data_IF_499169834699
#
_entry.id   IF_499169834699
#
_cell.length_a   1.000
_cell.length_b   1.000
_cell.length_c   1.000
_cell.angle_alpha   90.00
_cell.angle_beta   90.00
_cell.angle_gamma   90.00
#
_symmetry.space_group_name_H-M   'P 1'
#
loop_
_entity.id
_entity.type
_entity.pdbx_description
1 polymer ?
#
# COMPACT_ATOMS: atom_id res chain seq x y z
N UNK A 1 -4.92 -1.75 -1.38
CA UNK A 1 -4.77 -3.03 -1.59
C UNK A 1 -3.72 -3.85 -1.28
N UNK A 2 -3.63 -5.35 -1.09
CA UNK A 2 -2.29 -5.24 -0.33
C UNK A 2 -1.42 -6.23 -1.28
N UNK A 3 0.00 -6.25 -1.53
CA UNK A 3 0.94 -6.90 -2.42
C UNK A 3 1.43 -7.11 -1.57
N UNK A 4 2.25 -8.70 -2.00
CA UNK A 4 2.91 -9.83 -1.65
C UNK A 4 4.11 -10.12 -2.48
N UNK A 5 5.22 -10.18 -1.76
CA UNK A 5 6.36 -10.64 -2.67
C UNK A 5 6.41 -12.46 -3.38
N UNK A 6 6.57 -12.57 -4.06
CA UNK A 6 6.66 -13.98 -4.94
C UNK A 6 7.47 -15.19 -4.37
N UNK A 7 8.67 -14.79 -3.85
CA UNK A 7 9.25 -15.49 -3.01
C UNK A 7 9.60 -15.21 -1.51
N UNK A 8 9.38 -16.12 -0.92
CA UNK A 8 9.43 -16.29 0.87
C UNK A 8 10.77 -15.59 1.30
N UNK A 9 9.94 -14.65 2.12
CA UNK A 9 10.85 -13.81 3.08
C UNK A 9 11.90 -14.49 3.74
N UNK A 10 13.22 -14.22 3.93
CA UNK A 10 14.61 -14.36 4.72
C UNK A 10 15.25 -12.83 5.03
N UNK A 11 15.86 -12.91 6.39
CA UNK A 11 16.44 -11.75 6.98
C UNK A 11 17.40 -11.38 5.33
N UNK A 12 17.61 -9.90 5.69
CA UNK A 12 18.37 -9.67 4.80
C UNK A 12 19.96 -10.05 4.87
N UNK A 13 21.25 -10.48 4.21
CA UNK A 13 22.10 -11.01 4.34
C UNK A 13 22.84 -10.70 2.50
N UNK A 14 24.28 -10.16 2.80
CA UNK A 14 25.18 -10.44 2.06
C UNK A 14 24.48 -10.66 0.56
N UNK A 15 24.52 -12.21 0.63
CA UNK A 15 24.10 -13.39 -0.04
C UNK A 15 22.82 -12.87 -0.53
N UNK A 16 21.33 -12.72 0.06
CA UNK A 16 20.24 -12.64 -0.37
C UNK A 16 19.81 -11.41 -0.58
N UNK A 17 20.67 -10.13 -0.17
CA UNK A 17 20.30 -8.70 -0.56
C UNK A 17 19.57 -8.54 -1.67
N UNK A 18 20.44 -9.03 -2.86
CA UNK A 18 19.93 -8.92 -4.47
C UNK A 18 18.68 -9.30 -4.63
N UNK A 19 18.34 -10.63 -3.75
CA UNK A 19 16.80 -11.15 -4.01
C UNK A 19 15.84 -10.26 -3.80
N UNK A 20 15.64 -9.26 -4.75
CA UNK A 20 14.49 -8.54 -4.82
C UNK A 20 13.10 -8.48 -4.88
N UNK A 21 12.74 -10.11 -5.19
CA UNK A 21 11.49 -10.64 -5.31
C UNK A 21 11.00 -10.97 -3.55
N UNK A 22 12.00 -11.56 -2.70
CA UNK A 22 11.83 -11.50 -1.46
C UNK A 22 11.51 -10.15 -0.48
N UNK A 23 12.31 -9.18 -1.26
CA UNK A 23 12.35 -7.95 -0.01
C UNK A 23 11.80 -6.69 -1.00
N UNK A 24 11.18 -6.67 -2.34
CA UNK A 24 9.96 -5.73 -2.66
C UNK A 24 8.63 -6.43 -3.03
N UNK A 25 8.12 -5.73 -2.47
CA UNK A 25 6.64 -6.35 -2.82
C UNK A 25 5.76 -5.09 -4.27
N UNK A 26 6.56 -4.79 -4.90
CA UNK A 26 5.90 -3.91 -6.23
C UNK A 26 5.58 -4.57 -6.95
N UNK A 27 4.27 -4.54 -7.41
CA UNK A 27 3.35 -5.35 -8.82
C UNK A 27 4.47 -5.12 -9.96
N UNK A 28 4.96 -4.14 -9.84
CA UNK A 28 5.21 -3.72 -11.77
C UNK A 28 6.71 -4.78 -11.42
N UNK A 29 7.09 -5.39 -10.34
CA UNK A 29 8.42 -6.35 -10.04
C UNK A 29 8.15 -7.79 -10.35
N UNK A 30 7.02 -8.02 -9.03
CA UNK A 30 6.76 -9.27 -8.91
C UNK A 30 5.61 -9.41 -9.79
N UNK A 31 5.08 -9.07 -10.95
CA UNK A 31 3.78 -9.47 -11.79
C UNK A 31 5.29 -10.64 -13.13
N UNK A 32 6.34 -10.13 -13.08
CA UNK A 32 6.73 -10.97 -14.17
C UNK A 32 8.19 -12.53 -13.25
N UNK A 33 7.28 -12.50 -11.93
CA UNK A 33 8.23 -13.40 -11.52
C UNK A 33 7.28 -15.06 -12.24
N UNK A 34 7.68 -15.95 -12.22
CA UNK A 34 7.05 -17.40 -12.09
C UNK A 34 6.53 -17.86 -11.32
N UNK A 35 6.47 -17.74 -10.47
CA UNK A 35 5.74 -17.88 -8.86
C UNK A 35 4.62 -16.44 -8.70
N UNK A 36 4.41 -15.39 -9.16
CA UNK A 36 3.65 -14.63 -9.39
C UNK A 36 2.00 -15.43 -9.43
N UNK A 37 0.72 -15.51 -8.44
CA UNK A 37 -0.44 -15.68 -8.70
C UNK A 37 -1.44 -14.41 -8.71
N UNK A 38 -2.29 -15.14 -10.09
CA UNK A 38 -3.24 -14.01 -10.01
C UNK A 38 -4.51 -14.51 -9.77
N UNK A 39 -4.91 -13.54 -9.13
CA UNK A 39 -6.52 -13.71 -8.55
C UNK A 39 -7.92 -13.16 -9.40
N UNK A 40 -7.96 -14.25 -9.78
CA UNK A 40 -8.73 -14.21 -11.04
C UNK A 40 -10.40 -14.24 -10.83
N UNK A 41 -10.48 -14.48 -9.47
CA UNK A 41 -11.95 -14.28 -8.57
C UNK A 41 -11.96 -13.99 -7.54
N UNK A 42 -12.79 -13.81 -6.84
CA UNK A 42 -12.70 -13.75 -5.39
C UNK A 42 -12.36 -14.74 -4.81
N UNK A 43 -13.09 -16.16 -4.85
CA UNK A 43 -12.34 -17.28 -4.41
C UNK A 43 -11.29 -17.47 -4.04
N UNK A 44 -9.97 -16.95 -5.34
CA UNK A 44 -8.46 -17.09 -5.41
C UNK A 44 -8.21 -16.33 -4.49
N UNK A 45 -9.17 -14.86 -3.98
CA UNK A 45 -8.15 -13.72 -3.45
C UNK A 45 -7.36 -14.29 -2.56
N UNK A 46 -7.18 -14.89 -1.34
CA UNK A 46 -6.47 -15.74 -0.28
C UNK A 46 -5.22 -16.33 -0.79
N UNK A 47 -5.21 -16.33 -1.82
CA UNK A 47 -3.91 -17.02 -2.54
C UNK A 47 -3.63 -16.30 -3.61
N UNK A 48 -3.52 -15.33 -3.88
CA UNK A 48 -2.95 -14.33 -5.01
C UNK A 48 -1.82 -13.58 -4.18
N UNK A 49 -0.84 -12.85 -5.12
CA UNK A 49 -0.03 -12.34 -4.96
C UNK A 49 0.08 -11.08 -4.88
N UNK A 50 -1.56 -10.48 -5.24
CA UNK A 50 -2.34 -9.28 -5.14
C UNK A 50 -3.56 -9.31 -4.49
N UNK A 51 -4.07 -8.99 -3.48
CA UNK A 51 -5.37 -9.48 -2.54
C UNK A 51 -6.00 -7.62 -2.22
N UNK A 52 -7.31 -7.51 -1.99
CA UNK A 52 -8.29 -6.84 -1.45
C UNK A 52 -7.83 -6.59 -0.14
N UNK A 53 -7.67 -5.23 0.19
CA UNK A 53 -7.53 -4.98 1.84
C UNK A 53 -8.11 -5.58 2.93
N UNK A 54 -9.67 -5.25 2.28
CA UNK A 54 -10.51 -6.65 3.24
C UNK A 54 -10.25 -7.67 2.95
N UNK A 55 -10.05 -8.47 2.34
CA UNK A 55 -9.57 -9.87 2.28
C UNK A 55 -8.18 -10.20 3.25
N UNK A 56 -7.25 -9.46 3.18
CA UNK A 56 -5.93 -9.45 3.88
C UNK A 56 -6.91 -8.97 5.79
N UNK A 57 -7.47 -7.69 6.05
CA UNK A 57 -8.15 -7.33 7.32
C UNK A 57 -8.44 -8.56 8.14
N UNK A 58 -9.20 -9.28 7.08
CA UNK A 58 -10.14 -10.41 7.72
C UNK A 58 -9.34 -11.14 7.69
N UNK A 59 -8.20 -11.85 7.25
CA UNK A 59 -7.43 -12.45 7.59
C UNK A 59 -6.19 -11.98 8.99
N UNK A 60 -5.97 -11.42 8.75
CA UNK A 60 -5.39 -10.79 9.97
C UNK A 60 -6.64 -10.42 11.17
N UNK A 61 -7.25 -10.01 11.46
CA UNK A 61 -8.33 -10.43 12.50
C UNK A 61 -8.59 -12.03 12.84
N UNK A 62 -8.46 -12.96 11.81
CA UNK A 62 -8.47 -14.11 12.48
C UNK A 62 -7.51 -14.31 13.06
N UNK A 63 -6.36 -14.19 12.88
CA UNK A 63 -5.19 -14.08 13.47
C UNK A 63 -4.99 -13.30 14.55
N UNK A 64 -5.25 -12.78 15.15
CA UNK A 64 -5.71 -11.80 16.56
C UNK A 64 -5.41 -10.49 16.51
N UNK A 65 -5.33 -10.13 15.06
CA UNK A 65 -4.80 -8.77 15.26
C UNK A 65 -6.14 -7.87 15.33
N UNK A 66 -5.97 -7.02 16.11
CA UNK A 66 -7.20 -5.54 16.41
C UNK A 66 -7.75 -4.56 14.85
N UNK A 67 -7.79 -5.06 14.06
CA UNK A 67 -8.45 -4.73 13.00
C UNK A 67 -8.59 -3.23 12.89
N UNK A 68 -9.79 -2.55 13.65
CA UNK A 68 -9.82 -0.99 14.66
C UNK A 68 -8.93 -0.30 14.81
N UNK A 69 -7.87 -0.93 15.58
CA UNK A 69 -6.53 -0.20 16.00
C UNK A 69 -5.80 -0.13 14.75
N UNK A 70 -5.49 -1.21 14.08
CA UNK A 70 -4.36 -0.48 12.68
C UNK A 70 -5.16 0.24 12.11
N UNK A 71 -6.08 -0.10 11.54
CA UNK A 71 -6.41 1.00 10.65
C UNK A 71 -6.90 2.69 10.92
N UNK A 72 -7.08 2.75 12.67
CA UNK A 72 -6.84 3.76 13.10
C UNK A 72 -5.79 4.70 12.83
N UNK A 73 -4.15 3.59 13.38
CA UNK A 73 -3.02 4.24 13.43
C UNK A 73 -2.44 4.37 12.01
N UNK A 74 -3.44 3.71 10.91
CA UNK A 74 -3.01 3.94 9.44
C UNK A 74 -3.40 5.29 9.47
N UNK A 75 -4.43 5.62 10.08
CA UNK A 75 -5.34 7.09 9.26
C UNK A 75 -4.95 8.14 10.04
N UNK A 76 -4.25 8.00 10.91
CA UNK A 76 -3.23 8.81 11.35
C UNK A 76 -1.95 9.08 10.75
N UNK A 77 -1.12 8.46 10.58
CA UNK A 77 -0.14 8.43 9.77
C UNK A 77 -0.59 9.34 8.33
N UNK A 78 -1.96 9.27 7.71
CA UNK A 78 -2.04 9.75 6.37
C UNK A 78 -2.33 10.95 7.02
N UNK A 79 -3.21 11.66 7.90
CA UNK A 79 -3.49 12.61 8.72
C UNK A 79 -2.35 13.55 8.55
N UNK A 80 -1.05 13.16 9.54
CA UNK A 80 0.04 13.79 10.01
C UNK A 80 0.61 13.82 8.75
N UNK A 81 0.56 12.88 7.48
CA UNK A 81 1.67 13.39 6.11
C UNK A 81 1.03 14.47 5.97
N UNK A 82 -0.21 14.46 5.42
CA UNK A 82 -1.29 15.33 4.65
C UNK A 82 -0.64 16.88 5.34
N UNK A 83 -0.84 16.85 6.61
CA UNK A 83 -0.67 18.56 7.64
C UNK A 83 0.78 18.80 7.14
N UNK A 84 1.39 17.98 7.21
CA UNK A 84 3.11 17.86 6.96
C UNK A 84 3.84 19.00 5.65
N UNK A 85 2.40 18.37 4.48
CA UNK A 85 2.89 19.30 3.27
C UNK A 85 2.46 19.99 3.16
N UNK A 86 1.00 20.25 3.69
CA UNK A 86 -0.05 21.43 3.53
C UNK A 86 0.39 22.85 3.19
N UNK A 87 1.73 23.18 4.11
CA UNK A 87 2.14 24.78 3.74
C UNK A 87 2.21 24.85 2.05
N UNK A 88 3.17 23.92 1.61
CA UNK A 88 3.56 23.93 0.40
C UNK A 88 2.63 23.79 -0.46
N UNK A 89 1.37 22.81 -0.20
CA UNK A 89 0.16 22.33 -1.16
C UNK A 89 -0.43 23.93 -1.47
N UNK A 90 -0.91 24.77 -0.18
CA UNK A 90 -1.50 25.97 -0.03
C UNK A 90 -0.84 27.08 -0.76
N UNK A 91 0.47 27.01 -0.92
CA UNK A 91 1.19 28.18 -1.64
C UNK A 91 0.60 28.16 -2.51
N UNK A 92 1.46 26.86 -3.63
CA UNK A 92 1.10 26.95 -4.54
C UNK A 92 -0.16 26.79 -4.58
N UNK A 93 -1.48 26.23 -4.42
CA UNK A 93 -2.76 26.58 -4.87
C UNK A 93 -2.85 27.67 -5.12
N UNK A 94 -2.71 28.53 -4.28
CA UNK A 94 -2.95 29.84 -4.21
C UNK A 94 -2.20 30.80 -5.03
N UNK A 95 -1.12 30.30 -5.15
CA UNK A 95 -0.52 30.62 -6.84
C UNK A 95 -1.23 30.79 -8.16
N UNK A 96 -1.35 29.38 -8.26
CA UNK A 96 -2.22 28.90 -9.25
C UNK A 96 -3.88 29.09 -9.40
N UNK A 97 -4.37 29.52 -8.60
CA UNK A 97 -6.30 29.47 -8.62
C UNK A 97 -6.61 30.75 -7.76
N UNK A 98 -6.02 31.86 -7.62
CA UNK A 98 -6.29 32.76 -7.35
C UNK A 98 -7.84 33.40 -7.77
N UNK A 99 -8.26 34.06 -6.62
CA UNK A 99 -10.05 33.99 -7.12
C UNK A 99 -10.71 33.03 -7.73
N UNK A 100 -10.86 31.62 -7.72
CA UNK A 100 -11.71 30.40 -7.89
C UNK A 100 -12.48 30.50 -6.88
N UNK A 101 -13.99 30.14 -6.71
CA UNK A 101 -14.68 29.64 -6.30
C UNK A 101 -14.76 28.31 -5.81
N UNK A 102 -14.04 27.94 -4.79
CA UNK A 102 -14.31 26.09 -4.38
C UNK A 102 -12.82 25.65 -5.06
N UNK A 103 -12.66 24.42 -4.61
CA UNK A 103 -11.90 23.31 -4.78
C UNK A 103 -11.62 23.07 -6.30
N UNK A 104 -10.34 23.78 -6.96
CA UNK A 104 -9.67 23.27 -8.73
C UNK A 104 -9.24 22.06 -8.20
N UNK A 105 -9.08 21.51 -7.55
CA UNK A 105 -7.68 20.15 -7.55
C UNK A 105 -8.66 19.13 -6.50
N UNK A 106 -8.10 17.51 -6.92
CA UNK A 106 -8.26 16.37 -6.33
C UNK A 106 -7.44 16.01 -6.28
N UNK A 107 -6.57 14.57 -5.36
CA UNK A 107 -5.74 13.44 -5.74
C UNK A 107 -6.09 11.92 -4.61
#
# INVERSE_FOLDING_TARGET
MARFCTEEYAMPTSTNFGNLYAHLTNYSLNKENNAYIHSLSLRDQIRGSKRLLSTVFHQMEVKGVKKQQLWHDIKIIIVKTVIAMLPEIILNYEHYFYDTIGPECFQ
#
